data_IF_061844130423
#
_entry.id   IF_061844130423
#
_cell.length_a   1.000
_cell.length_b   1.000
_cell.length_c   1.000
_cell.angle_alpha   90.00
_cell.angle_beta   90.00
_cell.angle_gamma   90.00
#
_symmetry.space_group_name_H-M   'P 1'
#
loop_
_entity.id
_entity.type
_entity.pdbx_description
1 polymer ?
#
# COMPACT_ATOMS: atom_id res chain seq x y z
N UNK A 1 -6.08 -14.73 18.62
CA UNK A 1 -5.17 -15.03 18.29
C UNK A 1 -4.62 -14.77 17.19
N UNK A 2 -3.20 -15.46 17.08
CA UNK A 2 -2.37 -15.60 16.25
C UNK A 2 -2.82 -15.91 14.56
N UNK A 3 -4.01 -17.18 14.77
CA UNK A 3 -4.55 -17.47 14.08
C UNK A 3 -5.66 -16.81 13.36
N UNK A 4 -6.39 -15.56 14.21
CA UNK A 4 -7.38 -14.56 13.71
C UNK A 4 -6.43 -13.58 13.09
N UNK A 5 -5.07 -13.32 13.42
CA UNK A 5 -4.42 -12.48 12.84
C UNK A 5 -4.15 -13.22 11.32
N UNK A 6 -3.17 -13.88 11.04
CA UNK A 6 -3.45 -14.90 10.47
C UNK A 6 -4.56 -14.66 8.96
N UNK A 7 -5.83 -14.83 9.12
CA UNK A 7 -6.79 -15.16 8.68
C UNK A 7 -7.08 -13.64 8.20
N UNK A 8 -6.93 -12.63 9.14
CA UNK A 8 -7.38 -11.10 8.77
C UNK A 8 -6.35 -10.80 7.72
N UNK A 9 -4.85 -11.29 7.56
CA UNK A 9 -3.76 -11.33 6.63
C UNK A 9 -3.98 -11.75 5.34
N UNK A 10 -4.71 -13.06 5.27
CA UNK A 10 -4.63 -13.35 4.06
C UNK A 10 -6.03 -13.22 3.68
N UNK A 11 -7.38 -12.48 3.98
CA UNK A 11 -8.13 -11.73 3.85
C UNK A 11 -8.03 -10.68 2.96
N UNK A 12 -6.83 -9.43 3.95
CA UNK A 12 -6.57 -8.56 3.03
C UNK A 12 -5.51 -8.96 1.34
N UNK A 13 -4.87 -9.79 1.19
CA UNK A 13 -4.23 -9.92 0.52
C UNK A 13 -4.91 -10.20 -0.81
N UNK A 14 -6.34 -11.03 -0.55
CA UNK A 14 -6.79 -11.51 -1.67
C UNK A 14 -7.75 -10.07 -2.29
N UNK A 15 -8.24 -9.21 -0.90
CA UNK A 15 -9.06 -8.17 -1.69
C UNK A 15 -8.05 -7.11 -2.13
N UNK A 16 -6.75 -6.83 -1.68
CA UNK A 16 -5.99 -6.33 -2.48
C UNK A 16 -5.25 -6.67 -3.92
N UNK A 17 -5.91 -8.17 -4.07
CA UNK A 17 -5.44 -9.02 -5.05
C UNK A 17 -3.68 -8.73 -5.31
N UNK A 18 -2.87 -9.39 -4.08
CA UNK A 18 -1.49 -9.30 -3.75
C UNK A 18 -0.89 -10.02 -4.25
N UNK A 19 0.19 -10.53 -5.69
CA UNK A 19 0.55 -11.57 -6.39
C UNK A 19 1.73 -11.73 -5.63
N UNK A 20 2.82 -10.63 -5.51
CA UNK A 20 4.22 -11.10 -4.82
C UNK A 20 4.62 -10.20 -3.59
N UNK A 21 6.29 -10.61 -3.24
CA UNK A 21 6.39 -9.87 -2.40
C UNK A 21 7.70 -8.62 -2.54
N UNK A 22 8.34 -8.17 -2.43
CA UNK A 22 7.80 -6.52 -1.32
C UNK A 22 6.31 -6.10 -2.27
N UNK A 23 5.59 -6.10 -1.15
CA UNK A 23 4.15 -4.97 -1.61
C UNK A 23 4.06 -4.40 -0.57
N UNK A 24 3.40 -2.86 -0.76
CA UNK A 24 2.94 -1.42 0.29
C UNK A 24 1.43 -1.30 -0.42
N UNK A 25 0.36 -0.83 0.85
CA UNK A 25 -0.59 -0.34 0.20
C UNK A 25 -1.08 0.75 1.01
N UNK A 26 -1.30 2.24 0.45
CA UNK A 26 -1.52 3.27 0.50
C UNK A 26 -2.64 4.12 0.91
N UNK A 27 -2.98 4.11 2.12
CA UNK A 27 -4.47 4.98 2.19
C UNK A 27 -5.71 3.44 1.96
N UNK A 28 -5.19 2.47 1.52
CA UNK A 28 -6.24 1.20 1.50
C UNK A 28 -6.89 1.60 -0.09
N UNK A 29 -5.78 2.57 -1.23
CA UNK A 29 -6.40 3.01 -1.95
C UNK A 29 -5.32 2.51 -3.17
N UNK A 30 -4.19 2.65 -2.95
CA UNK A 30 -2.68 2.19 -3.75
C UNK A 30 -2.17 0.93 -3.38
N UNK A 31 -2.24 0.20 -4.09
CA UNK A 31 -1.42 -0.97 -4.24
C UNK A 31 0.24 -1.05 -4.86
N UNK A 32 1.15 -0.60 -3.94
CA UNK A 32 2.66 -0.85 -4.89
C UNK A 32 2.97 -2.12 -4.56
N UNK A 33 3.68 -2.34 -6.14
CA UNK A 33 4.52 -3.92 -6.03
C UNK A 33 5.92 -3.59 -7.01
N UNK A 34 7.08 -4.46 -6.52
CA UNK A 34 7.59 -4.50 -7.38
C UNK A 34 7.56 -4.91 -8.84
N UNK A 35 8.28 -4.61 -10.07
CA UNK A 35 7.89 -4.49 -11.48
C UNK A 35 9.20 -3.84 -11.89
N UNK A 36 9.03 -4.34 -13.84
CA UNK A 36 9.40 -3.51 -14.61
C UNK A 36 9.26 -1.71 -14.39
N UNK A 37 8.25 -1.19 -13.59
CA UNK A 37 8.39 0.10 -13.70
C UNK A 37 8.73 0.65 -12.22
N UNK A 38 9.31 -0.40 -11.15
CA UNK A 38 9.38 -0.17 -9.71
C UNK A 38 10.57 -1.30 -9.75
N UNK A 39 11.65 -1.41 -10.26
CA UNK A 39 13.20 -2.30 -9.88
C UNK A 39 13.45 -2.30 -8.50
N UNK A 40 13.66 -0.97 -8.13
CA UNK A 40 14.02 -1.05 -6.50
C UNK A 40 12.95 -0.92 -5.42
N UNK A 41 13.91 -1.32 -4.09
CA UNK A 41 12.55 -1.27 -3.12
C UNK A 41 12.77 0.18 -2.57
N UNK A 42 13.81 1.02 -2.86
CA UNK A 42 13.93 2.74 -2.46
C UNK A 42 13.26 2.97 -3.81
N UNK A 43 12.93 3.18 -4.75
CA UNK A 43 11.94 3.41 -5.70
C UNK A 43 10.37 3.63 -5.12
N UNK A 44 10.19 2.25 -4.75
CA UNK A 44 8.91 1.84 -3.89
C UNK A 44 8.87 2.91 -2.95
N UNK A 45 9.38 2.99 -1.74
CA UNK A 45 9.97 4.00 -0.92
C UNK A 45 9.56 5.29 -1.38
N UNK A 46 10.08 6.01 -2.73
CA UNK A 46 9.86 7.49 -2.48
C UNK A 46 8.30 7.23 -3.30
N UNK A 47 8.00 6.31 -4.16
CA UNK A 47 6.35 6.72 -4.71
C UNK A 47 5.36 6.44 -3.17
N UNK A 48 5.83 5.64 -2.45
CA UNK A 48 4.76 5.87 -1.06
C UNK A 48 4.57 6.66 -0.31
N UNK A 49 6.40 7.60 -0.30
CA UNK A 49 6.54 8.94 0.61
C UNK A 49 5.49 10.06 -0.35
N UNK A 50 5.26 9.99 -1.48
CA UNK A 50 4.54 11.02 -2.64
C UNK A 50 3.12 10.86 -2.66
N UNK A 51 2.93 9.61 -2.69
CA UNK A 51 1.15 9.14 -2.26
C UNK A 51 1.26 9.33 -1.09
N UNK A 52 1.92 9.46 0.53
CA UNK A 52 1.14 9.46 1.55
C UNK A 52 0.90 11.05 1.68
N UNK A 53 1.98 11.81 1.18
CA UNK A 53 1.95 13.22 0.92
C UNK A 53 0.75 13.99 0.36
N UNK A 54 0.64 13.29 -0.77
CA UNK A 54 -0.96 13.21 -2.22
C UNK A 54 -1.94 13.25 -0.77
N UNK A 55 -2.38 12.45 -0.09
CA UNK A 55 -3.11 11.75 0.70
C UNK A 55 -3.44 12.82 1.57
N UNK A 56 -2.06 13.38 2.39
CA UNK A 56 -2.13 14.23 3.48
C UNK A 56 -3.16 15.46 3.23
N UNK A 57 -2.60 15.72 1.73
CA UNK A 57 -3.40 17.20 1.54
C UNK A 57 -4.46 16.63 1.34
N UNK A 58 -4.96 15.92 0.13
CA UNK A 58 -6.47 15.52 0.04
C UNK A 58 -7.71 15.77 1.14
N UNK A 59 -7.20 14.93 2.23
CA UNK A 59 -7.36 15.29 3.59
C UNK A 59 -7.58 16.42 4.24
N UNK A 60 -6.48 17.11 4.14
CA UNK A 60 -6.86 18.57 4.60
C UNK A 60 -7.52 19.15 3.93
N UNK A 61 -7.64 19.24 2.54
CA UNK A 61 -8.29 20.36 1.54
C UNK A 61 -9.99 19.99 1.55
N UNK A 62 -10.19 18.40 2.62
CA UNK A 62 -11.55 18.18 2.34
C UNK A 62 -11.88 17.77 4.18
N UNK A 63 -11.79 18.89 4.48
CA UNK A 63 -11.77 19.15 5.91
C UNK A 63 -12.35 20.76 6.03
N UNK A 64 -12.99 21.26 5.22
CA UNK A 64 -13.63 22.50 5.40
C UNK A 64 -15.17 22.10 4.94
#
# INVERSE_FOLDING_TARGET
SVRTKVNQAEKRMQDYQIRSTPNMVVNGKYLITTGENVPTQEEMLEIVNFLVEKERQAMRSSGD
#
